data_IF_956499388890
#
_entry.id   IF_956499388890
#
_cell.length_a   1.000
_cell.length_b   1.000
_cell.length_c   1.000
_cell.angle_alpha   90.00
_cell.angle_beta   90.00
_cell.angle_gamma   90.00
#
_symmetry.space_group_name_H-M   'P 1'
#
loop_
_entity.id
_entity.type
_entity.pdbx_description
1 polymer ?
#
# COMPACT_ATOMS: atom_id res chain seq x y z
N UNK A 1 -2.40 5.61 -5.27
CA UNK A 1 -2.19 5.69 -6.90
C UNK A 1 -0.31 5.09 -6.52
N UNK A 2 -0.19 4.37 -7.21
CA UNK A 2 1.02 3.96 -7.64
C UNK A 2 2.22 4.70 -9.01
N UNK A 3 3.32 5.10 -8.00
CA UNK A 3 4.73 5.54 -9.45
C UNK A 3 4.63 4.06 -10.45
N UNK A 4 4.50 4.54 -12.11
CA UNK A 4 4.91 3.41 -12.71
C UNK A 4 6.50 2.56 -12.78
N UNK A 5 7.32 3.32 -12.13
CA UNK A 5 8.71 2.82 -12.00
C UNK A 5 8.56 2.18 -10.70
N UNK A 6 7.45 2.15 -9.89
CA UNK A 6 7.32 0.39 -9.32
C UNK A 6 7.11 -0.91 -10.15
N UNK A 7 6.66 -0.34 -11.30
CA UNK A 7 6.53 -1.53 -12.28
C UNK A 7 7.45 -2.12 -13.32
N UNK A 8 8.90 -1.30 -13.42
CA UNK A 8 9.86 -1.68 -13.86
C UNK A 8 10.64 -3.09 -13.95
N UNK A 9 10.63 -3.51 -14.90
CA UNK A 9 10.73 -4.75 -14.90
C UNK A 9 9.81 -5.98 -14.29
N UNK A 10 8.27 -5.45 -14.16
CA UNK A 10 7.04 -6.44 -13.65
C UNK A 10 6.88 -7.32 -15.15
N UNK A 11 6.54 -6.92 -16.33
CA UNK A 11 6.26 -7.60 -17.30
C UNK A 11 7.17 -8.57 -17.57
N UNK A 12 8.36 -8.70 -17.71
CA UNK A 12 9.70 -9.42 -17.75
C UNK A 12 9.28 -10.58 -17.10
N UNK A 13 9.21 -10.33 -15.38
CA UNK A 13 9.06 -10.73 -14.45
C UNK A 13 8.08 -12.18 -14.26
N UNK A 14 6.96 -11.29 -15.28
CA UNK A 14 6.24 -12.71 -15.16
C UNK A 14 6.19 -13.65 -16.66
N UNK A 15 6.72 -12.59 -17.23
CA UNK A 15 7.42 -13.76 -18.20
C UNK A 15 8.49 -14.52 -18.22
N UNK A 16 9.39 -14.53 -17.02
CA UNK A 16 10.30 -15.34 -17.00
C UNK A 16 9.71 -16.47 -15.80
N UNK A 17 8.50 -16.28 -15.42
CA UNK A 17 7.83 -16.76 -14.21
C UNK A 17 6.86 -17.92 -15.10
N UNK A 18 7.26 -17.56 -16.33
CA UNK A 18 5.70 -18.77 -17.32
C UNK A 18 4.80 -17.91 -17.56
N UNK A 19 4.45 -16.94 -17.63
CA UNK A 19 3.32 -16.27 -17.37
C UNK A 19 3.12 -15.15 -18.62
N UNK A 20 1.64 -15.03 -18.76
CA UNK A 20 1.59 -14.00 -19.92
C UNK A 20 0.87 -13.00 -19.18
N UNK A 21 1.81 -11.83 -19.62
CA UNK A 21 1.12 -10.28 -19.14
C UNK A 21 0.45 -9.53 -20.04
N UNK A 22 0.27 -10.08 -21.25
CA UNK A 22 -0.90 -9.63 -21.44
C UNK A 22 -2.34 -9.96 -21.26
N UNK A 23 -1.76 -11.38 -21.33
CA UNK A 23 -3.36 -11.53 -20.84
C UNK A 23 -4.03 -10.85 -19.57
N UNK A 24 -3.02 -11.07 -18.20
CA UNK A 24 -3.11 -10.68 -17.26
C UNK A 24 -3.51 -8.80 -17.26
N UNK A 25 -3.09 -8.27 -18.45
CA UNK A 25 -3.00 -6.60 -18.66
C UNK A 25 -4.82 -6.41 -18.97
N UNK A 26 -4.95 -7.28 -20.43
CA UNK A 26 -6.80 -7.71 -20.76
C UNK A 26 -7.74 -7.65 -19.42
N UNK A 27 -7.21 -8.57 -18.71
CA UNK A 27 -8.36 -8.94 -17.88
C UNK A 27 -8.42 -7.68 -16.78
N UNK A 28 -7.47 -6.63 -16.67
CA UNK A 28 -7.53 -5.85 -15.99
C UNK A 28 -7.91 -4.47 -16.81
N UNK A 29 -7.98 -4.45 -17.86
CA UNK A 29 -8.39 -3.50 -18.80
C UNK A 29 -7.00 -2.59 -19.09
N UNK A 30 -6.20 -2.61 -19.11
CA UNK A 30 -5.01 -1.90 -19.40
C UNK A 30 -4.38 -2.72 -20.61
N UNK A 31 -3.58 -1.23 -20.95
CA UNK A 31 -2.70 -1.48 -22.40
C UNK A 31 -1.91 -1.42 -22.11
N UNK A 32 -1.20 -2.27 -22.76
CA UNK A 32 0.90 -2.80 -22.32
C UNK A 32 1.55 -0.83 -22.21
N UNK A 33 1.26 -0.10 -23.60
CA UNK A 33 1.99 1.51 -23.39
C UNK A 33 2.05 2.31 -21.88
N UNK A 34 0.66 1.95 -21.40
CA UNK A 34 0.93 2.05 -20.13
C UNK A 34 1.88 2.09 -19.49
N UNK A 35 2.70 0.41 -19.29
CA UNK A 35 4.21 0.01 -18.30
C UNK A 35 5.34 0.60 -19.85
N UNK A 36 5.49 1.29 -20.29
CA UNK A 36 6.14 1.79 -21.54
C UNK A 36 6.82 3.41 -21.21
N UNK A 37 5.77 4.07 -20.60
CA UNK A 37 6.34 5.30 -20.31
C UNK A 37 7.12 5.35 -19.00
N UNK A 38 7.70 6.48 -19.34
CA UNK A 38 9.04 6.81 -17.97
C UNK A 38 8.60 7.46 -16.77
N UNK A 39 7.03 8.03 -16.68
CA UNK A 39 6.42 8.66 -15.81
C UNK A 39 4.71 8.55 -15.72
N UNK A 40 4.23 8.51 -14.72
CA UNK A 40 2.94 8.34 -14.56
C UNK A 40 2.60 7.40 -13.67
N UNK A 41 1.28 7.00 -13.38
CA UNK A 41 0.80 6.59 -11.99
C UNK A 41 -0.21 6.17 -12.55
N UNK A 42 -0.51 4.64 -11.51
CA UNK A 42 -1.89 3.58 -11.96
C UNK A 42 -2.21 3.08 -10.58
N UNK A 43 -3.74 2.73 -10.10
CA UNK A 43 -4.01 2.55 -9.16
C UNK A 43 -3.11 1.72 -8.14
N UNK A 44 -3.21 2.06 -7.11
CA UNK A 44 -2.70 0.83 -6.50
C UNK A 44 -3.66 -0.53 -6.11
N UNK A 45 -4.81 -0.58 -6.54
CA UNK A 45 -5.58 -1.59 -6.63
C UNK A 45 -5.10 -2.63 -8.08
N UNK A 46 -4.86 -1.64 -8.86
CA UNK A 46 -4.53 -2.47 -10.54
C UNK A 46 -3.04 -2.84 -9.97
N UNK A 47 -1.97 -2.50 -9.63
CA UNK A 47 -0.80 -3.17 -9.47
C UNK A 47 -0.43 -3.89 -8.31
N UNK A 48 -1.45 -4.16 -7.63
CA UNK A 48 -1.64 -5.28 -6.49
C UNK A 48 -3.01 -6.48 -7.11
N UNK A 49 -3.77 -6.28 -8.21
CA UNK A 49 -4.71 -6.96 -8.75
C UNK A 49 -2.85 -7.86 -9.74
N UNK A 50 -2.44 -7.10 -10.32
CA UNK A 50 -1.41 -7.62 -11.57
C UNK A 50 -0.54 -8.81 -10.61
N UNK A 51 0.13 -8.63 -9.34
CA UNK A 51 0.81 -9.34 -8.72
C UNK A 51 0.38 -10.48 -8.42
N UNK A 52 -1.37 -10.52 -7.71
CA UNK A 52 -2.11 -11.04 -7.74
C UNK A 52 -2.50 -12.29 -8.74
N UNK A 53 -2.85 -11.78 -10.08
CA UNK A 53 -2.80 -12.51 -11.11
C UNK A 53 -1.65 -13.13 -12.09
N UNK A 54 -0.56 -12.96 -11.37
CA UNK A 54 0.63 -12.84 -12.01
C UNK A 54 0.77 -14.11 -10.93
N UNK A 55 1.13 -14.18 -9.62
CA UNK A 55 1.43 -15.57 -9.03
C UNK A 55 0.10 -16.50 -9.40
N UNK A 56 -1.02 -16.00 -9.29
CA UNK A 56 -1.87 -17.27 -9.71
C UNK A 56 -1.36 -17.60 -11.10
N UNK A 57 -1.44 -17.00 -12.40
CA UNK A 57 -1.33 -17.45 -13.58
C UNK A 57 0.25 -18.36 -14.16
N UNK A 58 1.04 -17.99 -13.40
CA UNK A 58 2.61 -18.56 -13.50
C UNK A 58 2.77 -19.73 -12.28
N UNK A 59 1.69 -20.02 -10.88
CA UNK A 59 2.33 -20.95 -9.89
C UNK A 59 3.14 -20.62 -8.73
N UNK A 60 3.41 -19.56 -9.17
CA UNK A 60 4.49 -18.58 -8.31
C UNK A 60 3.88 -18.26 -6.75
N UNK A 61 3.55 -19.00 -6.04
CA UNK A 61 2.50 -18.51 -5.16
C UNK A 61 3.28 -17.10 -4.38
N UNK A 62 5.00 -17.10 -3.95
CA UNK A 62 5.33 -16.05 -3.82
C UNK A 62 6.24 -15.29 -4.89
N UNK A 63 5.49 -15.08 -5.97
CA UNK A 63 5.78 -13.52 -7.15
C UNK A 63 6.15 -12.67 -6.56
N UNK A 64 5.10 -11.83 -5.46
CA UNK A 64 5.45 -10.57 -5.13
C UNK A 64 6.96 -10.54 -4.65
N UNK A 65 7.37 -12.17 -3.80
CA UNK A 65 8.36 -11.62 -2.84
C UNK A 65 9.55 -11.61 -4.37
N UNK A 66 9.43 -12.77 -4.59
CA UNK A 66 10.78 -12.93 -5.70
C UNK A 66 10.21 -11.78 -6.80
N UNK A 67 9.62 -10.96 -7.43
CA UNK A 67 10.13 -9.36 -7.77
C UNK A 67 10.37 -8.47 -6.73
N UNK A 68 10.23 -8.49 -5.84
CA UNK A 68 10.45 -7.81 -4.94
C UNK A 68 12.07 -7.98 -4.76
N UNK A 69 12.41 -9.46 -4.75
CA UNK A 69 13.97 -9.41 -4.78
C UNK A 69 15.01 -9.01 -6.11
N UNK A 70 14.34 -9.66 -7.33
CA UNK A 70 14.34 -9.47 -8.27
C UNK A 70 14.75 -7.68 -8.69
N UNK A 71 13.58 -6.67 -7.77
CA UNK A 71 13.55 -5.44 -8.36
C UNK A 71 15.07 -4.19 -7.83
N UNK A 72 15.23 -3.95 -8.67
CA UNK A 72 16.61 -2.76 -8.18
C UNK A 72 15.84 -1.56 -7.52
N UNK A 73 16.07 -1.34 -6.67
CA UNK A 73 15.96 -0.20 -5.91
C UNK A 73 15.94 1.15 -6.25
N UNK A 74 16.88 1.44 -6.80
CA UNK A 74 16.99 2.52 -8.07
C UNK A 74 15.91 3.16 -9.29
N UNK A 75 15.21 1.80 -9.24
CA UNK A 75 14.43 2.23 -10.86
C UNK A 75 13.25 3.13 -10.23
N UNK A 76 12.84 2.77 -8.44
CA UNK A 76 12.43 3.93 -7.96
C UNK A 76 12.66 5.84 -8.02
N UNK A 77 13.61 5.71 -8.83
CA UNK A 77 14.06 7.15 -9.01
C UNK A 77 14.36 8.21 -7.68
N UNK A 78 14.60 8.86 -7.48
CA UNK A 78 14.55 10.55 -6.55
C UNK A 78 14.59 9.96 -5.35
N UNK A 79 13.59 8.89 -4.89
CA UNK A 79 13.26 8.48 -3.73
C UNK A 79 14.53 7.22 -3.06
N UNK A 80 15.06 6.50 -3.86
CA UNK A 80 15.55 5.76 -3.41
C UNK A 80 17.44 6.22 -3.32
N UNK A 81 17.71 7.49 -4.38
CA UNK A 81 18.49 8.17 -4.48
C UNK A 81 18.71 9.06 -2.88
N UNK A 82 17.62 9.34 -2.78
CA UNK A 82 17.88 10.50 -1.23
C UNK A 82 18.37 9.10 0.11
N UNK A 83 17.44 8.09 0.17
CA UNK A 83 17.75 6.55 0.87
C UNK A 83 19.26 6.89 0.75
N UNK A 84 19.18 6.13 -0.28
CA UNK A 84 20.72 5.62 -0.26
C UNK A 84 21.79 6.24 -0.39
N UNK A 85 21.65 7.80 -0.07
CA UNK A 85 23.01 8.93 -0.18
C UNK A 85 22.83 9.80 1.01
N UNK A 86 21.46 9.04 1.95
CA UNK A 86 21.20 9.88 3.26
C UNK A 86 22.69 9.35 4.32
N UNK A 87 22.72 10.51 5.10
CA UNK A 87 24.39 10.58 5.77
C UNK A 87 24.17 9.06 6.72
N UNK A 88 23.25 8.64 7.45
CA UNK A 88 22.94 7.47 8.38
C UNK A 88 21.69 6.90 7.72
N UNK A 89 21.54 6.09 8.46
CA UNK A 89 20.42 4.87 7.92
C UNK A 89 19.07 5.45 8.47
N UNK A 90 18.83 6.42 9.77
CA UNK A 90 17.95 6.79 10.39
C UNK A 90 17.71 7.70 9.55
N UNK A 91 18.61 8.90 9.35
CA UNK A 91 18.22 9.84 8.07
C UNK A 91 17.83 9.09 6.76
N UNK A 92 18.14 8.00 6.17
CA UNK A 92 17.10 7.32 5.05
C UNK A 92 15.72 6.89 5.46
N UNK A 93 15.58 5.98 6.77
CA UNK A 93 14.42 5.84 6.96
C UNK A 93 13.67 7.07 6.97
N UNK A 94 13.75 7.88 7.62
CA UNK A 94 13.01 9.22 7.77
C UNK A 94 12.95 10.17 6.08
N UNK A 95 13.76 9.82 5.43
CA UNK A 95 13.32 10.47 3.96
C UNK A 95 12.70 9.47 3.38
N UNK A 96 12.73 8.54 3.57
CA UNK A 96 11.36 7.45 2.81
C UNK A 96 10.22 7.63 3.46
N UNK A 97 9.81 7.71 4.78
CA UNK A 97 9.24 8.36 5.78
C UNK A 97 8.31 9.50 4.96
N UNK A 98 9.15 9.98 4.47
CA UNK A 98 8.48 11.93 4.38
C UNK A 98 8.01 12.02 2.86
N UNK A 99 9.26 10.93 2.12
CA UNK A 99 9.00 11.44 0.59
C UNK A 99 7.78 10.16 -0.43
N UNK A 100 7.52 8.96 0.46
CA UNK A 100 7.19 8.07 0.11
C UNK A 100 6.24 8.04 -0.78
N UNK A 101 4.96 8.84 -0.18
CA UNK A 101 3.41 9.43 -0.92
C UNK A 101 3.69 10.37 -1.87
N UNK A 102 4.56 10.32 -2.64
CA UNK A 102 5.26 11.51 -3.65
C UNK A 102 5.56 10.06 -5.09
N UNK A 103 5.29 8.62 -4.36
CA UNK A 103 5.51 7.94 -5.58
C UNK A 103 4.53 6.64 -5.29
N UNK A 104 4.31 6.69 -3.81
CA UNK A 104 2.69 5.26 -3.50
C UNK A 104 1.75 6.11 -2.46
N UNK A 105 0.96 6.90 -3.22
CA UNK A 105 0.07 7.15 -2.22
C UNK A 105 -1.07 6.53 -0.99
N UNK A 106 -0.85 5.39 -1.03
CA UNK A 106 -1.19 4.04 -0.43
C UNK A 106 -0.25 3.67 0.81
N UNK A 107 1.02 3.92 0.34
CA UNK A 107 1.85 3.11 1.26
C UNK A 107 1.91 4.18 2.35
N UNK A 108 2.28 4.27 3.32
CA UNK A 108 2.74 4.44 4.60
C UNK A 108 3.66 3.65 5.01
N UNK A 109 4.77 4.17 5.51
CA UNK A 109 6.26 3.49 6.37
C UNK A 109 6.23 4.71 7.10
N UNK A 110 6.21 4.12 8.49
CA UNK A 110 6.71 4.76 9.51
C UNK A 110 7.78 4.39 10.54
N UNK A 111 8.69 4.77 11.57
CA UNK A 111 9.66 4.50 12.33
C UNK A 111 8.86 4.31 13.80
N UNK A 112 9.37 3.62 14.66
CA UNK A 112 8.81 3.16 16.15
C UNK A 112 10.10 2.48 16.54
N UNK A 113 10.48 3.19 17.86
CA UNK A 113 11.14 2.77 18.46
C UNK A 113 10.40 1.68 20.38
N UNK A 114 11.39 0.61 20.41
CA UNK A 114 10.79 -0.02 21.35
C UNK A 114 11.62 -0.37 22.50
N UNK A 115 12.18 -0.25 23.36
CA UNK A 115 13.75 -0.59 24.06
C UNK A 115 14.73 -0.14 23.02
N UNK A 116 15.47 -1.47 23.06
CA UNK A 116 16.70 -1.53 22.00
C UNK A 116 16.31 -1.92 20.56
N UNK A 117 14.89 -2.08 20.34
CA UNK A 117 14.73 -2.45 18.98
C UNK A 117 13.81 -1.23 18.17
N UNK A 118 14.31 -0.94 17.06
CA UNK A 118 13.17 -0.05 16.37
C UNK A 118 12.58 -1.01 14.86
N UNK A 119 11.36 -0.46 14.39
CA UNK A 119 10.52 -1.29 13.94
C UNK A 119 9.99 -0.15 12.62
N UNK A 120 10.34 -0.85 11.41
CA UNK A 120 9.90 0.39 10.11
C UNK A 120 9.21 -0.93 9.71
N UNK A 121 8.03 0.59 9.65
CA UNK A 121 6.77 -0.69 9.57
C UNK A 121 6.12 -0.16 8.03
N UNK A 122 5.13 -1.14 7.41
CA UNK A 122 4.83 -1.03 6.39
C UNK A 122 3.11 -0.96 6.26
N UNK A 123 2.59 0.36 6.18
CA UNK A 123 1.03 -0.19 5.69
C UNK A 123 0.52 0.65 4.42
N UNK A 124 -0.52 -0.65 3.69
CA UNK A 124 -0.97 -0.14 2.53
C UNK A 124 -2.15 0.21 3.32
N UNK A 125 -2.50 1.81 2.44
CA UNK A 125 -3.87 1.90 2.64
C UNK A 125 -4.74 2.12 1.07
N UNK A 126 -6.12 1.84 1.41
CA UNK A 126 -6.67 2.83 -0.02
C UNK A 126 -6.58 2.22 -1.11
N UNK A 127 -6.08 0.05 -0.49
CA UNK A 127 -6.57 -0.78 -1.78
C UNK A 127 -6.75 -2.06 -2.05
N UNK A 128 -8.80 -1.40 -1.20
CA UNK A 128 -9.45 -1.95 -1.00
C UNK A 128 -9.18 -3.50 0.27
N UNK A 129 -10.33 -4.25 -0.38
CA UNK A 129 -9.87 -5.53 0.46
C UNK A 129 -9.35 -7.17 0.06
N UNK A 130 -8.99 -6.16 -1.17
CA UNK A 130 -7.79 -7.54 -1.87
C UNK A 130 -6.97 -8.17 -1.20
N UNK A 131 -6.77 -9.23 -1.14
CA UNK A 131 -5.22 -10.03 -0.26
C UNK A 131 -4.09 -9.28 -1.03
N UNK A 132 -3.76 -8.03 0.23
CA UNK A 132 -2.34 -7.54 -0.31
C UNK A 132 -1.02 -8.40 -0.10
N UNK A 133 -1.12 -9.52 0.06
CA UNK A 133 0.00 -10.49 0.48
C UNK A 133 1.28 -9.76 -0.65
N UNK A 134 1.34 -10.13 -1.73
CA UNK A 134 1.82 -10.00 -2.65
C UNK A 134 2.52 -8.90 -2.62
N UNK A 135 2.05 -7.79 -2.60
CA UNK A 135 2.25 -6.48 -2.53
C UNK A 135 2.97 -5.94 -1.10
N UNK A 136 2.75 -6.68 -0.14
CA UNK A 136 2.92 -6.78 0.93
C UNK A 136 4.94 -7.22 1.14
N UNK A 137 4.78 -8.73 0.73
CA UNK A 137 5.91 -9.00 -0.24
C UNK A 137 6.72 -8.74 -0.62
N UNK A 138 6.40 -8.18 -1.79
CA UNK A 138 7.11 -7.56 -2.44
C UNK A 138 7.74 -5.98 -1.75
N UNK A 139 7.12 -4.86 -1.49
CA UNK A 139 7.09 -3.79 -0.39
C UNK A 139 8.67 -4.30 0.67
N UNK A 140 8.11 -5.01 1.31
CA UNK A 140 9.29 -5.21 2.55
C UNK A 140 10.17 -6.27 1.99
N UNK A 141 10.44 -7.11 0.69
CA UNK A 141 11.65 -7.10 0.06
C UNK A 141 12.02 -5.89 -0.75
N UNK A 142 11.56 -4.68 -0.71
CA UNK A 142 12.32 -3.51 -1.61
C UNK A 142 13.01 -3.00 -0.47
N UNK A 143 12.23 -2.77 0.56
CA UNK A 143 12.76 -2.26 1.65
C UNK A 143 14.28 -2.51 2.53
N UNK A 144 14.11 -4.19 2.47
CA UNK A 144 15.43 -4.71 3.12
C UNK A 144 16.71 -4.78 2.38
N UNK A 145 16.42 -4.44 0.43
CA UNK A 145 17.50 -4.69 -0.57
C UNK A 145 17.87 -2.83 -0.68
N UNK A 146 16.79 -2.29 0.12
CA UNK A 146 17.29 -0.79 -0.27
C UNK A 146 18.70 -0.43 1.03
N UNK A 147 18.17 -1.17 1.86
CA UNK A 147 19.12 -1.59 3.69
C UNK A 147 20.24 -2.30 2.80
N UNK A 148 20.17 -3.60 2.36
CA UNK A 148 21.56 -4.11 2.12
C UNK A 148 22.19 -3.17 0.64
N UNK A 149 21.72 -2.04 0.24
CA UNK A 149 22.44 -1.45 -1.06
C UNK A 149 23.30 -0.18 0.27
N UNK A 150 22.78 0.03 1.06
CA UNK A 150 23.22 1.37 1.95
C UNK A 150 24.61 0.73 2.62
N UNK A 151 24.14 -0.58 3.42
CA UNK A 151 25.15 -1.16 4.47
C UNK A 151 25.84 -2.56 4.10
N UNK A 152 25.73 -3.35 2.51
CA UNK A 152 26.32 -4.09 2.21
C UNK A 152 25.46 -5.29 2.37
N UNK A 153 25.54 -6.16 1.11
CA UNK A 153 24.89 -7.49 0.73
C UNK A 153 24.52 -8.35 1.53
N UNK A 154 25.33 -8.25 2.65
CA UNK A 154 25.41 -9.56 3.96
C UNK A 154 24.27 -9.34 4.93
N UNK A 155 23.66 -7.72 5.22
CA UNK A 155 22.83 -7.27 5.84
C UNK A 155 21.83 -8.26 6.07
N UNK A 156 21.26 -8.45 7.39
CA UNK A 156 19.75 -8.90 7.12
C UNK A 156 19.05 -7.79 8.59
N UNK A 157 17.68 -7.97 8.77
CA UNK A 157 16.89 -8.04 9.70
C UNK A 157 17.19 -8.50 10.95
N UNK A 158 16.65 -8.12 12.22
CA UNK A 158 16.61 -9.41 13.73
C UNK A 158 15.49 -10.21 13.49
N UNK A 159 14.25 -9.67 12.39
CA UNK A 159 12.90 -10.18 12.35
C UNK A 159 12.33 -9.30 10.95
N UNK A 160 11.29 -10.47 10.51
CA UNK A 160 10.41 -10.03 9.28
C UNK A 160 9.05 -10.21 10.12
N UNK A 161 8.01 -9.29 9.93
CA UNK A 161 6.59 -9.16 10.52
C UNK A 161 5.83 -9.14 9.19
N UNK A 162 4.89 -10.34 9.26
CA UNK A 162 3.85 -9.65 8.02
C UNK A 162 2.39 -9.89 9.09
N UNK A 163 1.55 -9.00 8.47
CA UNK A 163 0.20 -8.69 8.62
C UNK A 163 -0.49 -9.94 8.07
N UNK A 164 -0.14 -10.41 6.87
CA UNK A 164 -0.81 -11.93 6.32
C UNK A 164 -1.05 -13.14 7.17
N UNK A 165 -1.59 -14.26 6.83
CA UNK A 165 -1.17 -16.03 7.48
C UNK A 165 -0.18 -15.78 6.80
N UNK A 166 0.54 -16.70 7.27
CA UNK A 166 1.49 -17.93 6.45
C UNK A 166 1.32 -18.57 5.50
N UNK A 167 1.92 -18.52 4.44
CA UNK A 167 1.82 -19.59 3.21
C UNK A 167 2.13 -20.79 3.81
N UNK A 168 1.46 -21.82 2.60
CA UNK A 168 2.15 -23.11 3.23
C UNK A 168 3.13 -23.41 2.97
N UNK A 169 3.81 -22.74 2.31
CA UNK A 169 5.53 -22.82 2.44
C UNK A 169 6.22 -21.29 2.83
N UNK A 170 7.04 -21.23 3.49
CA UNK A 170 8.09 -19.79 3.92
C UNK A 170 9.33 -19.80 3.39
N UNK A 171 10.08 -20.80 2.92
CA UNK A 171 10.98 -21.34 2.90
C UNK A 171 11.52 -20.11 1.99
N UNK A 172 11.36 -19.93 0.82
CA UNK A 172 11.94 -18.27 -0.11
C UNK A 172 11.63 -17.31 0.86
N UNK A 173 10.57 -17.19 2.11
CA UNK A 173 10.61 -15.74 3.18
C UNK A 173 11.82 -15.93 3.60
N UNK A 174 12.15 -17.13 4.30
CA UNK A 174 13.40 -17.67 4.92
C UNK A 174 14.86 -17.45 4.18
N UNK A 175 15.02 -17.65 3.16
CA UNK A 175 16.21 -17.53 2.11
C UNK A 175 16.35 -15.94 1.87
N UNK A 176 15.17 -15.42 1.41
CA UNK A 176 15.51 -13.48 0.87
C UNK A 176 15.63 -13.03 2.09
N UNK A 177 14.71 -13.01 3.15
CA UNK A 177 14.92 -12.00 4.19
C UNK A 177 16.44 -12.44 5.29
N UNK A 178 16.58 -13.72 4.63
CA UNK A 178 17.75 -14.22 5.91
C UNK A 178 17.86 -13.74 7.52
N UNK A 179 16.11 -13.90 8.32
CA UNK A 179 15.89 -13.42 9.19
C UNK A 179 14.85 -14.26 9.74
N UNK A 180 14.64 -14.48 10.84
CA UNK A 180 12.99 -15.28 11.43
C UNK A 180 11.95 -13.94 10.62
N UNK A 181 10.93 -14.94 10.07
CA UNK A 181 9.74 -14.39 9.59
C UNK A 181 8.60 -14.41 10.50
N UNK A 182 7.73 -13.94 10.99
CA UNK A 182 6.46 -14.07 11.69
C UNK A 182 5.26 -13.40 11.00
N UNK A 183 4.57 -13.90 11.17
CA UNK A 183 3.42 -14.00 10.41
C UNK A 183 1.96 -13.96 11.36
N UNK A 184 0.67 -13.46 10.64
CA UNK A 184 -0.10 -12.90 11.76
C UNK A 184 -0.09 -12.10 12.94
N UNK A 185 0.82 -11.24 12.17
CA UNK A 185 1.37 -9.91 13.39
C UNK A 185 0.31 -8.90 12.98
N UNK A 186 0.47 -7.92 14.40
CA UNK A 186 -0.87 -6.87 13.55
C UNK A 186 -0.26 -5.65 12.20
N UNK A 187 0.98 -5.79 12.09
CA UNK A 187 1.29 -4.77 10.79
C UNK A 187 2.39 -5.58 10.09
N UNK A 188 3.02 -5.10 8.70
CA UNK A 188 4.37 -5.20 8.38
C UNK A 188 5.08 -4.75 9.30
N UNK A 189 5.96 -4.86 9.65
CA UNK A 189 7.40 -4.51 10.04
C UNK A 189 9.08 -5.32 9.76
N UNK A 190 9.94 -4.51 9.53
CA UNK A 190 11.52 -5.04 9.67
C UNK A 190 11.50 -4.69 11.21
N UNK A 191 12.29 -5.29 11.76
CA UNK A 191 12.77 -5.37 13.54
C UNK A 191 14.21 -4.87 12.80
N UNK A 192 14.80 -4.04 13.33
CA UNK A 192 16.52 -3.73 13.54
C UNK A 192 16.84 -3.32 14.79
N UNK A 193 17.66 -3.20 15.24
CA UNK A 193 18.53 -3.11 16.46
C UNK A 193 18.93 -1.42 16.23
N UNK A 194 18.10 -0.81 17.32
CA UNK A 194 18.08 0.54 17.53
C UNK A 194 18.86 1.42 17.22
N UNK A 195 20.44 0.75 17.56
CA UNK A 195 21.91 1.48 17.10
C UNK A 195 22.12 1.19 15.07
N UNK A 196 21.42 0.55 14.74
CA UNK A 196 22.09 0.83 13.17
C UNK A 196 21.70 2.00 12.80
N UNK A 197 20.15 2.56 13.22
CA UNK A 197 20.40 3.97 12.84
C UNK A 197 20.79 4.85 12.84
N UNK A 198 21.89 4.83 13.38
CA UNK A 198 22.72 5.29 13.88
C UNK A 198 24.33 5.28 13.16
N UNK A 199 24.05 4.30 12.52
CA UNK A 199 25.63 3.71 10.92
C UNK A 199 25.39 4.50 10.03
N UNK A 200 26.49 5.43 9.79
CA UNK A 200 26.64 6.01 8.53
C UNK A 200 26.59 4.99 7.64
N UNK A 201 26.10 5.50 6.02
CA UNK A 201 26.04 4.88 4.71
C UNK A 201 27.34 5.44 4.31
N UNK A 202 28.48 4.02 4.11
CA UNK A 202 29.86 4.17 3.85
C UNK A 202 29.59 4.54 2.31
N UNK A 203 28.91 4.61 1.17
CA UNK A 203 28.97 5.00 -0.04
C UNK A 203 28.06 6.30 -0.19
N UNK A 204 27.80 7.25 0.94
CA UNK A 204 26.52 8.15 0.80
C UNK A 204 27.47 8.94 0.17
N UNK A 205 27.43 9.69 -1.23
CA UNK A 205 27.41 10.79 -1.73
C UNK A 205 26.47 12.32 -0.93
N UNK A 206 27.28 13.17 -0.66
CA UNK A 206 26.80 13.95 0.04
C UNK A 206 26.12 14.80 -0.64
N UNK A 207 26.74 15.45 -1.98
CA UNK A 207 26.04 16.02 -3.07
C UNK A 207 25.26 15.66 -3.54
N UNK A 208 25.32 14.84 -3.90
CA UNK A 208 24.23 13.77 -4.51
C UNK A 208 22.76 13.95 -3.39
N UNK A 209 22.96 13.61 -2.24
CA UNK A 209 22.30 13.63 -1.10
C UNK A 209 21.18 14.93 -0.78
N UNK A 210 22.09 16.37 -1.19
CA UNK A 210 21.43 17.35 -1.07
C UNK A 210 20.90 17.43 -2.28
N UNK A 211 21.28 17.48 -3.62
CA UNK A 211 20.29 17.34 -5.04
C UNK A 211 19.35 16.84 -4.71
N UNK A 212 18.90 15.52 -4.62
CA UNK A 212 17.78 14.55 -4.59
C UNK A 212 16.80 15.41 -3.25
N UNK A 213 17.54 15.93 -1.97
CA UNK A 213 16.51 15.86 -1.50
C UNK A 213 16.00 17.64 -2.06
N UNK A 214 16.32 18.22 -2.28
CA UNK A 214 16.16 19.79 -2.81
C UNK A 214 15.41 19.41 -3.78
N UNK A 215 15.44 18.91 -4.46
CA UNK A 215 14.16 18.33 -5.61
C UNK A 215 13.24 17.54 -5.22
N UNK A 216 12.90 16.60 -4.12
CA UNK A 216 12.17 15.97 -2.99
C UNK A 216 11.24 17.00 -2.53
N UNK A 217 11.74 17.77 -1.79
CA UNK A 217 11.59 18.89 -1.35
C UNK A 217 10.83 20.04 -2.40
N UNK A 218 10.96 20.61 -2.90
CA UNK A 218 10.34 21.21 -4.38
C UNK A 218 9.06 20.32 -5.01
N UNK A 219 9.12 18.95 -4.89
CA UNK A 219 8.10 18.30 -5.82
C UNK A 219 7.03 18.07 -4.45
N UNK A 220 7.44 17.55 -3.53
CA UNK A 220 6.44 17.91 -1.99
C UNK A 220 6.26 19.13 -1.90
N UNK A 221 6.42 20.08 -2.40
CA UNK A 221 5.70 21.53 -2.16
C UNK A 221 4.87 21.94 -2.76
N UNK A 222 5.04 21.73 -4.27
CA UNK A 222 4.08 21.43 -5.84
C UNK A 222 3.10 20.59 -5.20
N UNK A 223 3.19 19.35 -4.82
CA UNK A 223 2.13 18.48 -4.75
C UNK A 223 0.78 18.67 -4.41
N UNK A 224 -0.34 19.50 -4.97
CA UNK A 224 -1.55 19.23 -4.28
C UNK A 224 -1.65 18.96 -2.49
N UNK A 225 -1.35 19.61 -1.79
CA UNK A 225 -1.37 18.58 -0.52
C UNK A 225 -2.43 17.96 -0.32
N UNK A 226 -2.60 16.58 -0.16
CA UNK A 226 -3.55 16.19 0.37
C UNK A 226 -4.15 16.24 1.63
N UNK A 227 -3.10 17.40 2.18
CA UNK A 227 -4.36 18.57 3.12
C UNK A 227 -5.62 18.61 3.45
N UNK A 228 -5.55 17.77 4.19
CA UNK A 228 -7.49 17.71 4.48
C UNK A 228 -8.44 17.76 4.11
N UNK A 229 -8.40 18.70 2.89
CA UNK A 229 -9.17 18.29 1.95
C UNK A 229 -10.03 16.73 1.21
N UNK A 230 -9.17 16.03 0.74
CA UNK A 230 -9.60 15.08 0.36
C UNK A 230 -9.83 13.83 1.67
N UNK A 231 -8.86 14.05 3.02
CA UNK A 231 -8.59 13.26 3.98
C UNK A 231 -10.54 13.77 5.01
N UNK A 232 -10.46 15.29 5.23
CA UNK A 232 -11.68 15.83 5.24
C UNK A 232 -13.19 15.44 4.44
N UNK A 233 -12.97 15.33 3.14
CA UNK A 233 -14.01 14.71 2.55
C UNK A 233 -13.98 13.50 3.17
N UNK A 234 -13.57 12.17 2.95
CA UNK A 234 -13.49 11.04 3.71
C UNK A 234 -13.94 10.86 4.74
N UNK A 235 -13.62 12.11 5.91
CA UNK A 235 -14.22 12.01 7.51
C UNK A 235 -15.49 12.34 7.31
N UNK A 236 -15.69 13.70 6.56
CA UNK A 236 -17.12 13.96 6.25
C UNK A 236 -18.14 13.00 5.21
N UNK A 237 -17.39 11.70 4.77
CA UNK A 237 -18.59 10.59 3.86
C UNK A 237 -18.49 9.98 5.40
N UNK A 238 -17.29 9.42 6.28
CA UNK A 238 -17.77 8.38 7.11
C UNK A 238 -18.86 8.98 8.24
N UNK A 239 -18.19 10.79 8.81
CA UNK A 239 -19.35 10.92 9.66
C UNK A 239 -20.80 10.90 9.03
N UNK A 240 -20.92 11.36 7.50
CA UNK A 240 -22.18 11.49 6.93
C UNK A 240 -23.31 9.70 6.56
N UNK A 241 -22.23 8.98 6.64
CA UNK A 241 -22.67 7.66 6.99
C UNK A 241 -23.42 7.01 8.32
N UNK A 242 -22.94 7.54 9.21
CA UNK A 242 -23.84 7.15 10.77
C UNK A 242 -25.28 8.32 10.80
N UNK A 243 -25.66 8.71 9.73
CA UNK A 243 -26.68 9.84 9.29
C UNK A 243 -27.57 8.73 8.22
N UNK A 244 -27.51 7.67 7.75
CA UNK A 244 -27.86 7.13 6.66
C UNK A 244 -26.66 7.88 4.95
N UNK A 245 -27.42 7.50 3.89
CA UNK A 245 -26.52 7.41 3.04
C UNK A 245 -26.04 8.76 2.53
N UNK A 246 -24.57 8.99 1.93
CA UNK A 246 -23.65 10.26 2.39
C UNK A 246 -24.30 10.92 0.39
N UNK A 247 -25.25 11.14 0.71
CA UNK A 247 -25.26 12.24 -0.75
C UNK A 247 -24.20 13.47 -0.82
N UNK A 248 -23.79 13.75 -1.92
CA UNK A 248 -22.76 15.00 -2.29
C UNK A 248 -23.51 15.86 -1.68
N UNK A 249 -24.41 16.42 -1.65
CA UNK A 249 -24.55 17.70 -1.23
C UNK A 249 -24.67 18.19 0.44
N UNK A 250 -24.58 16.61 0.92
CA UNK A 250 -25.03 16.39 2.25
C UNK A 250 -23.34 16.54 3.00
N UNK A 251 -22.40 16.03 2.47
CA UNK A 251 -20.79 16.20 2.38
C UNK A 251 -20.33 17.79 2.38
N UNK A 252 -21.11 18.15 0.89
CA UNK A 252 -20.42 19.43 0.67
C UNK A 252 -20.82 20.41 1.81
N UNK A 253 -21.67 20.38 2.52
CA UNK A 253 -22.76 21.16 3.45
C UNK A 253 -21.29 21.16 4.60
N UNK A 254 -21.40 19.99 4.98
CA UNK A 254 -20.14 19.89 5.88
C UNK A 254 -19.23 20.09 5.92
N UNK A 255 -18.51 20.23 4.32
CA UNK A 255 -17.20 21.09 4.44
C UNK A 255 -17.41 22.38 3.85
N UNK A 256 -18.38 22.98 4.26
CA UNK A 256 -18.64 24.90 4.01
C UNK A 256 -18.51 24.97 2.51
N UNK A 257 -18.87 24.08 1.54
CA UNK A 257 -18.74 24.41 0.07
C UNK A 257 -20.37 23.78 -1.12
N UNK A 258 -20.17 24.26 -2.04
CA UNK A 258 -21.03 24.03 -2.70
C UNK A 258 -21.17 22.39 -3.44
N UNK A 259 -21.90 21.46 -3.58
CA UNK A 259 -21.84 20.25 -4.42
C UNK A 259 -21.12 20.49 -5.46
N UNK A 260 -21.09 21.20 -6.53
CA UNK A 260 -20.65 21.39 -7.86
C UNK A 260 -18.91 22.00 -7.92
N UNK A 261 -18.94 22.72 -6.28
CA UNK A 261 -16.96 23.11 -5.75
C UNK A 261 -16.79 21.67 -5.53
N UNK A 262 -17.00 21.02 -4.51
CA UNK A 262 -16.60 19.43 -4.20
C UNK A 262 -16.51 18.46 -5.18
N UNK A 263 -17.76 18.70 -6.41
CA UNK A 263 -17.27 17.54 -7.66
C UNK A 263 -16.15 18.10 -8.03
N UNK A 264 -15.84 19.54 -8.79
CA UNK A 264 -14.37 20.06 -9.40
C UNK A 264 -13.33 19.58 -8.89
N UNK A 265 -13.03 19.83 -7.75
CA UNK A 265 -12.28 19.47 -6.57
C UNK A 265 -11.81 17.87 -6.70
N UNK A 266 -12.64 17.03 -6.51
CA UNK A 266 -12.45 15.39 -6.27
C UNK A 266 -12.03 15.26 -7.89
N UNK A 267 -12.88 15.95 -8.96
CA UNK A 267 -12.22 15.50 -9.98
C UNK A 267 -10.87 16.22 -10.63
N UNK A 268 -10.40 17.40 -9.62
CA UNK A 268 -8.93 17.78 -10.20
C UNK A 268 -8.02 16.98 -9.08
N UNK A 269 -8.49 15.95 -8.51
CA UNK A 269 -7.68 14.90 -8.00
C UNK A 269 -7.72 13.41 -8.36
N UNK A 270 -8.32 13.50 -9.41
CA UNK A 270 -9.03 12.37 -10.08
C UNK A 270 -9.95 11.18 -9.46
N UNK A 271 -11.14 11.68 -8.86
CA UNK A 271 -12.00 10.74 -7.87
C UNK A 271 -12.92 11.10 -8.37
N UNK A 272 -14.13 10.22 -8.72
CA UNK A 272 -15.12 10.25 -8.40
C UNK A 272 -16.31 9.88 -7.07
N UNK A 273 -16.74 10.80 -6.66
CA UNK A 273 -17.78 11.21 -5.32
C UNK A 273 -18.11 9.44 -5.29
N UNK A 274 -19.15 8.94 -6.24
CA UNK A 274 -19.68 7.55 -5.70
C UNK A 274 -18.66 6.70 -5.68
N UNK A 275 -17.05 6.65 -6.17
CA UNK A 275 -16.51 5.45 -5.83
C UNK A 275 -15.52 6.15 -4.62
N UNK A 276 -15.74 7.03 -4.08
CA UNK A 276 -15.01 7.39 -3.13
C UNK A 276 -15.72 7.23 -1.60
N UNK A 277 -17.18 7.10 -2.10
CA UNK A 277 -18.40 7.18 -0.99
C UNK A 277 -18.01 4.94 -0.79
N UNK A 278 -17.94 4.49 -1.93
CA UNK A 278 -17.96 3.02 -2.17
C UNK A 278 -16.60 2.77 -1.28
N UNK A 279 -15.35 2.84 -1.60
CA UNK A 279 -13.89 2.63 -1.17
C UNK A 279 -14.42 3.00 0.16
N UNK A 280 -14.66 4.34 0.93
CA UNK A 280 -15.07 4.37 1.93
C UNK A 280 -15.78 3.35 2.98
N UNK A 281 -16.92 3.38 2.54
CA UNK A 281 -17.74 2.13 3.19
C UNK A 281 -16.94 0.41 3.12
N UNK A 282 -16.54 -0.02 1.62
CA UNK A 282 -15.36 -0.78 1.65
C UNK A 282 -14.78 -1.22 2.90
N UNK A 283 -13.89 -0.16 3.15
CA UNK A 283 -12.66 -0.33 4.45
C UNK A 283 -13.32 -0.04 5.65
N UNK A 284 -14.62 0.63 5.98
CA UNK A 284 -15.26 0.62 7.06
C UNK A 284 -16.10 -0.49 7.42
N UNK A 285 -15.75 -1.42 6.52
CA UNK A 285 -17.02 -2.71 6.44
C UNK A 285 -16.09 -3.65 7.30
N UNK A 286 -15.12 -4.14 6.60
CA UNK A 286 -13.76 -4.75 6.72
C UNK A 286 -13.62 -4.76 8.43
N UNK A 287 -13.38 -3.37 8.89
CA UNK A 287 -12.68 -2.85 10.10
C UNK A 287 -13.91 -3.35 11.33
N UNK A 288 -15.67 -3.20 10.32
CA UNK A 288 -16.57 -3.47 11.23
C UNK A 288 -16.82 -4.95 11.56
N UNK A 289 -16.33 -5.53 10.68
CA UNK A 289 -17.05 -7.00 10.84
C UNK A 289 -15.86 -7.84 11.49
N UNK A 290 -14.48 -7.19 11.78
CA UNK A 290 -13.50 -7.80 12.73
C UNK A 290 -14.17 -7.41 13.58
N UNK A 291 -14.74 -6.67 14.12
CA UNK A 291 -15.05 -6.85 15.82
C UNK A 291 -16.60 -7.03 15.96
N UNK A 292 -16.06 -8.27 16.20
CA UNK A 292 -17.35 -8.96 17.00
C UNK A 292 -18.65 -8.43 17.68
N UNK A 293 -18.38 -7.42 17.98
CA UNK A 293 -19.48 -6.34 18.63
C UNK A 293 -20.74 -5.93 17.65
N UNK A 294 -20.27 -5.96 16.82
CA UNK A 294 -21.46 -5.58 15.50
C UNK A 294 -21.93 -6.52 15.38
N UNK A 295 -23.79 -6.98 14.94
CA UNK A 295 -23.98 -7.69 14.05
C UNK A 295 -24.16 -7.40 12.66
N UNK A 296 -24.31 -7.74 11.54
CA UNK A 296 -24.35 -7.19 10.31
C UNK A 296 -25.59 -6.63 10.20
N UNK A 297 -26.65 -6.60 10.63
CA UNK A 297 -27.38 -5.50 10.50
C UNK A 297 -26.80 -3.79 10.75
N UNK A 298 -26.27 -4.09 12.14
CA UNK A 298 -25.71 -3.01 12.49
C UNK A 298 -24.33 -2.39 11.59
N UNK A 299 -23.83 -3.44 11.24
CA UNK A 299 -22.39 -3.00 10.13
C UNK A 299 -23.39 -2.09 8.95
N UNK A 300 -24.46 -2.92 8.60
CA UNK A 300 -24.70 -1.95 7.68
C UNK A 300 -25.67 -1.08 7.41
N UNK A 301 -26.35 -0.71 8.55
CA UNK A 301 -26.47 0.99 9.68
C UNK A 301 -25.71 1.65 9.25
N UNK A 302 -24.43 1.28 10.01
CA UNK A 302 -23.68 2.78 10.44
C UNK A 302 -22.56 2.51 8.77
N UNK A 303 -22.40 1.71 7.67
CA UNK A 303 -22.16 2.19 6.57
C UNK A 303 -23.26 2.84 5.55
N UNK A 304 -24.10 3.21 6.43
CA UNK A 304 -25.47 3.92 5.71
C UNK A 304 -26.19 3.18 4.42
N UNK A 305 -26.30 2.04 4.71
CA UNK A 305 -27.28 1.36 3.74
C UNK A 305 -28.65 1.46 4.72
N UNK A 306 -29.47 1.47 4.06
CA UNK A 306 -31.32 1.49 4.40
C UNK A 306 -31.53 -0.35 5.00
N UNK A 307 -31.00 -1.09 4.53
CA UNK A 307 -30.95 -2.67 4.84
C UNK A 307 -30.41 -3.61 4.60
N UNK A 308 -29.97 -4.86 5.16
CA UNK A 308 -28.51 -5.26 5.07
C UNK A 308 -28.86 -5.98 3.84
N UNK A 309 -29.93 -6.26 2.87
CA UNK A 309 -29.98 -6.95 1.63
C UNK A 309 -29.21 -6.57 0.37
N UNK A 310 -28.93 -4.75 1.08
CA UNK A 310 -28.01 -4.06 0.00
C UNK A 310 -26.71 -3.96 -0.01
N UNK A 311 -26.40 -4.09 1.78
CA UNK A 311 -24.85 -4.03 1.85
C UNK A 311 -24.44 -5.39 1.84
N UNK A 312 -25.15 -6.89 1.54
CA UNK A 312 -24.61 -8.02 1.12
C UNK A 312 -25.02 -8.35 -0.71
N UNK A 313 -25.18 -7.43 -1.23
CA UNK A 313 -24.67 -7.17 -2.56
C UNK A 313 -23.74 -6.39 -2.54
N UNK A 314 -23.87 -5.58 -2.01
CA UNK A 314 -22.44 -4.47 -2.25
C UNK A 314 -21.25 -4.90 -1.82
N UNK A 315 -21.03 -5.84 -0.64
CA UNK A 315 -20.14 -6.58 -0.10
C UNK A 315 -19.76 -7.71 -0.79
N UNK A 316 -20.68 -8.54 -1.58
CA UNK A 316 -20.30 -9.53 -2.96
C UNK A 316 -19.70 -9.40 -3.95
N UNK A 317 -20.32 -8.12 -4.47
CA UNK A 317 -19.57 -7.43 -5.10
C UNK A 317 -18.16 -6.80 -5.44
N UNK A 318 -17.72 -6.21 -3.81
CA UNK A 318 -16.61 -5.89 -3.56
C UNK A 318 -15.50 -7.25 -3.17
N UNK A 319 -15.93 -8.38 -2.76
CA UNK A 319 -15.25 -9.36 -2.04
C UNK A 319 -15.63 -10.41 -2.71
N UNK A 320 -16.61 -10.49 -3.97
CA UNK A 320 -16.92 -12.09 -4.37
C UNK A 320 -17.46 -13.05 -2.92
N UNK A 321 -17.73 -12.45 -2.24
CA UNK A 321 -18.29 -12.98 -0.56
C UNK A 321 -19.11 -12.74 0.26
N UNK A 322 -20.00 -13.34 0.90
CA UNK A 322 -20.85 -12.74 1.71
C UNK A 322 -19.94 -12.17 2.56
N UNK A 323 -20.53 -11.29 3.83
CA UNK A 323 -19.86 -10.40 4.98
C UNK A 323 -20.07 -11.84 5.53
N UNK A 324 -21.14 -12.20 5.90
CA UNK A 324 -20.87 -13.87 6.85
C UNK A 324 -20.09 -14.88 6.72
N UNK A 325 -19.59 -14.95 5.07
CA UNK A 325 -18.22 -16.24 4.74
C UNK A 325 -17.78 -15.39 5.05
N UNK A 326 -16.96 -13.86 4.69
CA UNK A 326 -15.96 -13.48 5.22
C UNK A 326 -15.55 -13.47 6.31
N UNK A 327 -16.75 -13.26 7.50
CA UNK A 327 -16.50 -12.92 8.62
C UNK A 327 -15.68 -14.28 9.04
N UNK A 328 -16.69 -15.49 9.11
CA UNK A 328 -16.76 -16.74 9.73
C UNK A 328 -15.02 -17.68 9.20
N UNK A 329 -14.27 -16.59 7.83
CA UNK A 329 -13.05 -17.04 7.12
C UNK A 329 -12.27 -16.39 8.60
N UNK A 330 -12.39 -15.03 8.39
CA UNK A 330 -11.45 -14.10 9.57
C UNK A 330 -11.24 -14.84 11.12
N UNK A 331 -12.49 -15.67 11.09
CA UNK A 331 -12.40 -16.10 12.90
C UNK A 331 -11.98 -17.49 12.73
N UNK A 332 -11.70 -18.14 11.40
CA UNK A 332 -10.96 -19.00 11.69
C UNK A 332 -9.69 -19.23 11.72
N UNK A 333 -8.78 -18.13 11.13
CA UNK A 333 -7.72 -17.94 11.18
C UNK A 333 -6.83 -17.14 12.71
N UNK A 334 -7.37 -16.75 13.51
CA UNK A 334 -7.40 -16.69 15.15
C UNK A 334 -7.44 -18.08 15.62
#
# INVERSE_FOLDING_TARGET
>A
MISIAATAGLLEAITAAGGNPDQILQTLGLDRSVFSKSEGFIPCSTFAGILKDAARSTGDDCFGLHFGDSFHPKNIGPLAYVALNSPTIGTGIQNVERYVHIYDSSAKWFFTAEGNRGYIRYVLTDVGIEPLRQSNEHGMTLVVNTLRMMVGSQWAPQEVQFAHEAPEQTSEHHRIFRAPVMFGCETNALVIELGFTEREVPAADQQLYQIMKQYLDQVLSEMPREDGVLSSIRKSIAESMRDGDPKLARVAKKMAMGPRTLQRRLKEYGFDFKKLVEDTRQRFAVSYLKDRKNSLTEVAFLLGYSELSAFNRAFKRWTRSTPLDYQRRMLRQE
#
